data_IF_734867918216
#
_entry.id   IF_734867918216
#
_cell.length_a   1.000
_cell.length_b   1.000
_cell.length_c   1.000
_cell.angle_alpha   90.00
_cell.angle_beta   90.00
_cell.angle_gamma   90.00
#
_symmetry.space_group_name_H-M   'P 1'
#
loop_
_entity.id
_entity.type
_entity.pdbx_description
1 polymer ?
#
# COMPACT_ATOMS: atom_id res chain seq x y z
N UNK A 1 3.26 22.80 -7.48
CA UNK A 1 3.93 24.47 -8.15
C UNK A 1 5.25 24.07 -8.26
N UNK A 2 6.11 24.45 -9.10
CA UNK A 2 7.82 24.63 -8.98
C UNK A 2 8.41 25.08 -7.88
N UNK A 3 7.55 25.57 -7.17
CA UNK A 3 8.31 26.25 -5.54
C UNK A 3 7.81 24.82 -4.62
N UNK A 4 7.87 23.49 -4.77
CA UNK A 4 7.45 22.65 -3.83
C UNK A 4 8.70 22.08 -3.76
N UNK A 5 9.57 21.76 -4.49
CA UNK A 5 10.64 20.94 -4.20
C UNK A 5 11.82 21.33 -3.58
N UNK A 6 12.09 22.82 -3.36
CA UNK A 6 13.16 23.80 -1.92
C UNK A 6 11.95 23.41 -0.56
N UNK A 7 10.47 23.72 -0.61
CA UNK A 7 9.65 23.08 0.34
C UNK A 7 10.01 21.95 0.87
N UNK A 8 10.01 20.63 -0.11
CA UNK A 8 9.96 19.74 0.50
C UNK A 8 11.44 19.29 0.40
N UNK A 9 12.60 19.93 0.50
CA UNK A 9 14.36 19.58 0.38
C UNK A 9 14.23 20.07 2.19
N UNK A 10 13.92 21.07 2.27
CA UNK A 10 13.50 22.23 3.96
C UNK A 10 12.98 20.72 5.43
N UNK A 11 11.66 20.49 4.54
CA UNK A 11 10.67 19.66 5.65
C UNK A 11 11.82 18.61 5.49
N UNK A 12 12.36 17.48 4.59
CA UNK A 12 13.15 16.23 5.18
C UNK A 12 14.42 16.93 5.88
N UNK A 13 15.31 18.03 5.74
CA UNK A 13 16.44 18.59 6.59
C UNK A 13 15.95 18.64 8.25
N UNK A 14 14.28 19.22 7.94
CA UNK A 14 14.15 19.43 9.77
C UNK A 14 13.99 17.93 10.62
N UNK A 15 13.57 16.88 9.66
CA UNK A 15 13.06 15.75 10.14
C UNK A 15 14.89 15.20 10.32
N UNK A 16 15.70 15.58 10.47
CA UNK A 16 16.87 15.22 11.22
C UNK A 16 16.83 15.03 12.48
N UNK A 17 15.89 15.67 13.21
CA UNK A 17 15.33 15.26 14.47
C UNK A 17 14.69 13.93 15.10
N UNK A 18 14.19 13.10 14.25
CA UNK A 18 13.97 12.28 14.18
C UNK A 18 14.83 11.25 14.01
N UNK A 19 15.99 10.98 13.74
CA UNK A 19 17.00 9.96 13.50
C UNK A 19 17.89 10.27 11.74
N UNK A 20 18.77 9.62 11.52
CA UNK A 20 19.36 9.30 10.95
C UNK A 20 18.88 9.15 9.35
N UNK A 21 17.46 8.75 9.25
CA UNK A 21 17.22 8.51 7.43
C UNK A 21 17.13 9.66 6.97
N UNK A 22 16.51 11.15 7.38
CA UNK A 22 16.45 12.09 6.73
C UNK A 22 17.69 12.29 5.63
N UNK A 23 19.22 12.11 6.54
CA UNK A 23 20.57 12.57 5.74
C UNK A 23 21.07 11.55 5.10
N UNK A 24 20.46 10.57 5.01
CA UNK A 24 20.39 9.53 3.71
C UNK A 24 19.75 9.56 2.82
N UNK A 25 18.59 10.19 3.21
CA UNK A 25 17.78 10.40 1.91
C UNK A 25 18.16 11.76 1.00
N UNK A 26 18.28 12.55 1.78
CA UNK A 26 19.52 13.91 1.23
C UNK A 26 20.43 13.78 0.33
N UNK A 27 21.38 12.93 1.52
CA UNK A 27 22.73 11.72 0.72
C UNK A 27 22.57 11.55 -0.62
N UNK A 28 21.63 10.50 -0.93
CA UNK A 28 20.77 9.93 -2.31
C UNK A 28 20.11 10.46 -2.79
N UNK A 29 19.84 11.64 -2.69
CA UNK A 29 18.86 13.08 -3.58
C UNK A 29 17.85 12.77 -3.04
N UNK A 30 16.82 13.59 -3.27
CA UNK A 30 15.34 13.70 -3.17
C UNK A 30 14.58 13.00 -4.68
N UNK A 31 14.01 12.23 -4.84
CA UNK A 31 13.17 11.69 -5.99
C UNK A 31 11.75 12.53 -6.22
N UNK A 32 11.86 13.40 -6.51
CA UNK A 32 10.94 14.78 -7.16
C UNK A 32 10.37 14.78 -8.39
N UNK A 33 9.55 13.51 -8.89
CA UNK A 33 8.54 13.33 -10.01
C UNK A 33 7.47 13.72 -10.11
N UNK A 34 6.61 13.49 -11.37
CA UNK A 34 5.24 13.48 -11.48
C UNK A 34 4.24 12.68 -10.72
N UNK A 35 5.32 11.54 -9.96
CA UNK A 35 4.22 11.16 -8.87
C UNK A 35 4.12 11.94 -7.78
N UNK A 36 5.18 12.45 -7.57
CA UNK A 36 4.93 13.19 -6.07
C UNK A 36 4.46 14.43 -6.55
N UNK A 37 4.53 15.27 -7.15
CA UNK A 37 4.10 16.65 -7.36
C UNK A 37 3.61 16.96 -8.91
N UNK A 38 1.89 16.80 -8.85
CA UNK A 38 0.94 16.45 -9.63
C UNK A 38 -0.05 17.19 -9.75
N UNK A 39 -0.31 18.38 -10.29
CA UNK A 39 -1.58 19.30 -9.52
C UNK A 39 -2.54 18.83 -9.99
N UNK A 40 -2.55 17.88 -11.45
CA UNK A 40 -3.76 17.76 -12.30
C UNK A 40 -4.58 16.47 -11.43
N UNK A 41 -3.90 15.85 -10.18
CA UNK A 41 -4.78 15.05 -9.73
C UNK A 41 -4.93 15.60 -8.03
N UNK A 42 -4.46 16.95 -7.80
CA UNK A 42 -5.33 17.73 -6.54
C UNK A 42 -6.47 18.03 -6.36
N UNK A 43 -7.30 17.92 -6.23
CA UNK A 43 -9.00 18.10 -6.18
C UNK A 43 -8.92 19.26 -4.85
N UNK A 44 -9.34 18.99 -3.53
CA UNK A 44 -9.36 19.65 -2.66
C UNK A 44 -7.91 19.74 -2.23
N UNK A 45 -6.91 18.74 -1.63
CA UNK A 45 -6.16 19.09 -0.39
C UNK A 45 -4.71 18.48 -1.28
N UNK A 46 -3.58 19.15 -0.80
CA UNK A 46 -2.46 18.16 -1.23
C UNK A 46 -2.23 17.72 -0.35
N UNK A 47 -1.33 16.23 -0.59
CA UNK A 47 -0.70 15.38 0.55
C UNK A 47 -0.34 15.53 1.88
N UNK A 48 -0.56 14.99 3.06
CA UNK A 48 -0.36 15.15 4.39
C UNK A 48 1.46 15.16 4.43
N UNK A 49 2.30 16.47 4.39
CA UNK A 49 3.32 16.72 4.27
C UNK A 49 3.97 17.55 5.80
N UNK A 50 5.19 17.57 6.65
CA UNK A 50 4.90 17.97 8.19
C UNK A 50 5.58 19.31 7.08
N UNK A 51 4.91 19.88 8.75
CA UNK A 51 4.77 21.64 8.59
C UNK A 51 6.99 22.15 9.29
N UNK A 52 6.72 23.91 8.96
CA UNK A 52 8.28 23.97 9.61
C UNK A 52 8.32 23.82 11.19
N UNK A 53 7.32 23.52 11.73
CA UNK A 53 7.16 23.29 13.50
C UNK A 53 7.56 22.01 13.84
N UNK A 54 7.73 21.00 12.69
CA UNK A 54 7.73 19.93 12.79
C UNK A 54 9.46 18.86 14.03
N UNK A 55 10.13 19.77 13.79
CA UNK A 55 11.27 19.76 14.54
C UNK A 55 10.99 20.06 16.28
N UNK A 56 9.55 21.01 16.36
CA UNK A 56 9.44 21.15 17.83
C UNK A 56 8.48 19.58 18.42
N UNK A 57 7.72 19.03 17.60
CA UNK A 57 7.30 18.01 18.09
C UNK A 57 7.63 16.74 18.13
N UNK A 58 9.21 17.27 17.86
CA UNK A 58 10.46 15.62 18.19
C UNK A 58 10.81 16.17 19.85
N UNK A 59 10.72 17.30 20.42
CA UNK A 59 10.85 17.43 21.89
C UNK A 59 9.33 17.26 22.43
N UNK A 60 8.12 17.25 21.94
CA UNK A 60 6.94 17.71 22.62
C UNK A 60 6.61 16.24 23.51
N UNK A 61 5.89 16.38 24.53
CA UNK A 61 5.02 14.81 25.19
C UNK A 61 4.02 14.52 24.34
N UNK A 62 4.37 13.61 23.41
CA UNK A 62 3.26 12.45 22.59
C UNK A 62 2.68 11.48 23.44
N UNK A 63 1.49 11.54 23.37
CA UNK A 63 1.35 9.85 23.69
C UNK A 63 1.91 8.98 22.83
N UNK A 64 1.38 7.69 23.43
CA UNK A 64 2.06 6.34 22.42
C UNK A 64 1.26 6.17 20.77
N UNK A 65 0.09 6.61 20.65
CA UNK A 65 -0.90 6.80 19.70
C UNK A 65 -0.34 7.53 18.68
N UNK A 66 0.02 9.39 19.37
CA UNK A 66 0.41 10.58 18.56
C UNK A 66 1.71 10.16 18.19
N UNK A 67 2.83 9.77 18.69
CA UNK A 67 3.38 9.23 18.49
C UNK A 67 4.01 7.90 17.32
N UNK A 68 3.00 7.21 17.53
CA UNK A 68 2.95 6.54 16.23
C UNK A 68 2.58 6.70 15.18
N UNK A 69 1.22 7.45 15.10
CA UNK A 69 0.74 8.44 13.55
C UNK A 69 1.57 9.49 13.27
N UNK A 70 2.69 9.79 14.04
CA UNK A 70 3.56 11.25 13.56
C UNK A 70 4.50 10.18 12.70
N UNK A 71 5.13 9.17 12.97
CA UNK A 71 6.07 8.09 12.98
C UNK A 71 5.81 7.62 11.48
N UNK A 72 4.84 7.23 10.83
CA UNK A 72 4.01 6.57 10.05
C UNK A 72 3.99 7.79 9.32
N UNK A 73 3.36 9.00 9.24
CA UNK A 73 3.66 10.09 8.23
C UNK A 73 4.99 10.53 8.10
N UNK A 74 6.21 10.90 9.05
CA UNK A 74 7.29 11.09 8.97
C UNK A 74 8.10 9.45 7.82
N UNK A 75 7.48 8.38 8.15
CA UNK A 75 8.23 7.40 7.32
C UNK A 75 7.58 7.07 6.31
N UNK A 76 6.58 7.76 5.85
CA UNK A 76 5.91 7.61 4.29
C UNK A 76 6.51 8.60 3.53
N UNK A 77 6.57 10.02 4.19
CA UNK A 77 6.73 11.30 3.83
C UNK A 77 8.44 10.89 3.06
N UNK A 78 9.22 10.53 4.18
CA UNK A 78 10.65 10.19 3.42
C UNK A 78 11.18 8.79 2.59
N UNK A 79 9.74 8.01 2.87
CA UNK A 79 9.71 7.05 1.73
C UNK A 79 9.08 7.56 0.21
N UNK A 80 8.28 8.28 0.38
CA UNK A 80 7.79 8.69 -0.74
C UNK A 80 9.07 9.49 -1.76
N UNK A 81 9.91 10.33 -1.24
CA UNK A 81 10.99 11.39 -1.38
C UNK A 81 12.17 10.53 -1.96
N UNK A 82 12.16 8.96 -1.19
CA UNK A 82 13.68 8.44 -1.32
C UNK A 82 13.41 7.72 -3.01
N UNK A 83 14.70 7.33 -3.56
CA UNK A 83 14.92 7.10 -4.91
C UNK A 83 14.61 5.41 -5.15
N UNK A 84 14.23 5.40 -5.93
CA UNK A 84 13.13 4.11 -6.37
C UNK A 84 14.11 2.35 -5.93
N UNK A 85 12.84 1.77 -5.46
CA UNK A 85 13.67 0.65 -5.34
C UNK A 85 14.35 -0.38 -6.52
N UNK A 86 15.71 -0.86 -7.20
CA UNK A 86 15.80 -1.23 -8.09
C UNK A 86 16.26 -2.48 -7.58
N UNK A 87 16.28 -4.14 -7.77
CA UNK A 87 16.46 -5.05 -8.07
C UNK A 87 16.88 -6.06 -9.13
N UNK A 88 17.51 -6.90 -9.57
CA UNK A 88 17.92 -7.97 -10.43
C UNK A 88 16.80 -8.91 -10.02
N UNK A 89 15.46 -9.12 -11.16
CA UNK A 89 14.86 -11.07 -10.71
C UNK A 89 15.35 -11.60 -11.37
N UNK A 90 16.13 -12.58 -11.32
CA UNK A 90 16.31 -14.06 -11.95
C UNK A 90 15.31 -15.01 -11.98
N UNK A 91 14.97 -16.12 -12.90
CA UNK A 91 13.88 -16.79 -13.62
C UNK A 91 15.07 -18.18 -13.81
N UNK A 92 15.13 -18.97 -12.43
CA UNK A 92 15.47 -20.23 -12.76
C UNK A 92 14.48 -21.42 -13.46
N UNK A 93 14.87 -22.56 -14.27
CA UNK A 93 14.09 -23.36 -14.90
C UNK A 93 14.93 -24.48 -14.74
N UNK A 94 14.24 -25.39 -13.92
CA UNK A 94 15.13 -26.86 -13.75
C UNK A 94 13.95 -27.93 -14.22
N UNK A 95 14.91 -28.38 -15.37
CA UNK A 95 14.08 -29.86 -15.70
C UNK A 95 14.11 -30.82 -15.51
N UNK A 96 13.17 -31.62 -14.97
CA UNK A 96 14.07 -33.12 -14.30
C UNK A 96 12.78 -34.08 -14.77
N UNK A 97 13.28 -35.26 -15.45
CA UNK A 97 12.57 -35.81 -16.40
C UNK A 97 11.70 -35.31 -17.80
N UNK A 98 11.38 -33.98 -17.92
CA UNK A 98 10.75 -33.22 -19.06
C UNK A 98 9.71 -31.96 -18.01
N UNK A 99 9.77 -32.21 -17.14
CA UNK A 99 8.77 -31.89 -16.30
C UNK A 99 9.66 -30.40 -15.90
N UNK A 100 9.54 -28.84 -16.14
CA UNK A 100 9.75 -27.83 -15.29
C UNK A 100 9.15 -27.27 -14.52
N UNK A 101 10.30 -27.34 -13.41
CA UNK A 101 10.68 -26.57 -12.38
C UNK A 101 10.93 -25.35 -11.89
N UNK A 102 10.01 -23.96 -12.06
CA UNK A 102 10.41 -22.77 -11.47
C UNK A 102 10.55 -22.18 -10.53
N UNK A 103 12.23 -21.33 -10.14
CA UNK A 103 12.39 -20.56 -9.21
C UNK A 103 12.57 -18.98 -9.60
N UNK A 104 11.65 -18.06 -8.79
CA UNK A 104 12.14 -16.33 -9.02
C UNK A 104 12.81 -16.13 -7.95
N UNK A 105 13.67 -15.57 -7.85
CA UNK A 105 15.53 -14.64 -7.01
C UNK A 105 15.27 -13.03 -7.38
N UNK A 106 15.05 -12.60 -6.41
CA UNK A 106 15.04 -10.83 -6.24
C UNK A 106 16.09 -11.16 -5.97
N UNK A 107 17.06 -10.08 -6.03
CA UNK A 107 18.44 -9.56 -5.15
C UNK A 107 18.66 -8.02 -5.22
N UNK A 108 18.24 -7.04 -4.22
CA UNK A 108 17.76 -5.85 -4.05
C UNK A 108 19.70 -5.26 -4.87
N UNK A 109 19.53 -4.41 -5.92
CA UNK A 109 20.63 -3.38 -6.30
C UNK A 109 20.55 -2.42 -5.54
N UNK A 110 19.35 -1.37 -5.27
CA UNK A 110 19.17 -0.38 -4.43
C UNK A 110 17.91 -0.58 -3.81
N UNK A 111 18.42 -0.46 -2.40
CA UNK A 111 17.09 -0.37 -1.47
C UNK A 111 15.91 0.73 -1.86
N UNK A 112 16.25 1.92 -2.02
CA UNK A 112 15.25 3.15 -2.41
C UNK A 112 14.26 3.06 -1.03
N UNK A 113 13.18 3.42 -1.48
CA UNK A 113 12.00 3.39 -0.41
C UNK A 113 11.68 2.40 0.26
N UNK A 114 12.42 1.08 -0.06
CA UNK A 114 11.93 -0.03 0.64
C UNK A 114 13.09 -0.52 2.04
N UNK A 115 13.76 0.74 2.06
CA UNK A 115 14.77 0.45 3.30
C UNK A 115 13.83 0.73 4.44
N UNK A 116 13.03 1.55 4.28
CA UNK A 116 11.85 2.17 5.19
C UNK A 116 10.52 1.19 5.48
N UNK A 117 10.63 -0.18 4.65
CA UNK A 117 9.56 -1.15 4.79
C UNK A 117 10.28 -2.56 4.89
N UNK A 118 11.10 -3.14 5.90
CA UNK A 118 12.14 -4.01 5.79
C UNK A 118 10.80 -5.35 5.61
N UNK A 119 11.49 -5.92 4.44
CA UNK A 119 10.31 -7.91 4.37
C UNK A 119 11.41 -8.51 5.64
N UNK A 120 10.51 -8.74 6.37
CA UNK A 120 10.29 -9.72 7.06
C UNK A 120 10.56 -11.09 7.01
N UNK A 121 10.73 -11.59 5.78
CA UNK A 121 10.50 -12.99 5.33
C UNK A 121 11.52 -13.21 3.98
N UNK A 122 12.17 -12.01 3.48
CA UNK A 122 13.12 -12.45 2.76
C UNK A 122 14.03 -13.53 2.61
N UNK A 123 14.00 -14.71 2.29
CA UNK A 123 14.64 -15.92 2.82
C UNK A 123 15.29 -16.62 1.58
N UNK A 124 14.78 -16.19 0.47
CA UNK A 124 15.00 -16.87 -0.85
C UNK A 124 16.01 -17.02 -0.95
N UNK A 125 17.37 -17.88 -0.57
CA UNK A 125 18.97 -17.90 -1.03
C UNK A 125 18.62 -18.00 -2.65
N UNK A 126 19.16 -16.89 -3.23
CA UNK A 126 19.76 -17.00 -4.93
C UNK A 126 20.57 -18.43 -4.80
N UNK A 127 20.08 -19.03 -5.80
CA UNK A 127 20.79 -20.12 -5.88
C UNK A 127 22.11 -20.28 -6.65
N UNK A 128 23.68 -21.00 -6.49
CA UNK A 128 24.59 -20.07 -7.01
C UNK A 128 24.65 -21.74 -8.09
N UNK A 129 24.42 -21.11 -9.74
CA UNK A 129 24.31 -22.06 -10.56
C UNK A 129 24.13 -21.49 -11.82
N UNK A 130 24.59 -22.42 -12.77
CA UNK A 130 25.08 -21.56 -13.76
C UNK A 130 24.36 -22.35 -15.15
N UNK A 131 23.82 -21.80 -16.41
CA UNK A 131 22.76 -22.51 -17.39
C UNK A 131 24.06 -23.87 -17.91
N UNK A 132 23.09 -24.86 -18.19
CA UNK A 132 23.56 -25.95 -18.42
C UNK A 132 23.87 -26.92 -17.00
N UNK A 133 24.00 -26.69 -15.89
CA UNK A 133 24.52 -27.39 -14.82
C UNK A 133 23.69 -28.44 -14.70
N UNK A 134 24.18 -29.65 -13.91
CA UNK A 134 23.52 -30.52 -13.63
C UNK A 134 23.39 -31.09 -12.44
N UNK A 135 22.37 -31.09 -11.81
CA UNK A 135 22.05 -31.36 -10.03
C UNK A 135 21.64 -32.63 -9.57
N UNK A 136 21.82 -33.53 -8.90
CA UNK A 136 21.44 -34.49 -8.10
C UNK A 136 20.15 -33.90 -7.01
N UNK A 137 18.68 -35.04 -7.89
CA UNK A 137 17.91 -34.66 -6.82
C UNK A 137 18.10 -35.63 -5.59
N UNK A 138 17.66 -34.35 -4.90
CA UNK A 138 17.72 -35.04 -3.35
C UNK A 138 16.45 -35.01 -2.50
N UNK A 139 15.15 -34.72 -3.19
CA UNK A 139 13.87 -35.16 -2.56
C UNK A 139 13.08 -34.44 -3.57
N UNK A 140 11.91 -34.74 -3.50
CA UNK A 140 10.72 -33.76 -4.21
C UNK A 140 9.78 -34.31 -3.44
N UNK A 141 9.02 -33.26 -3.05
CA UNK A 141 8.07 -33.08 -1.98
C UNK A 141 6.44 -32.96 -2.77
N UNK A 142 5.34 -33.21 -2.98
CA UNK A 142 3.82 -33.34 -3.13
C UNK A 142 3.53 -32.51 -2.07
N UNK A 143 2.57 -31.18 -1.93
CA UNK A 143 1.91 -30.49 -1.35
C UNK A 143 0.67 -30.17 -2.32
N UNK A 144 -0.56 -31.04 -1.43
CA UNK A 144 -1.85 -31.24 -1.33
C UNK A 144 -1.99 -29.57 -0.81
N UNK A 145 -2.63 -28.40 -1.76
CA UNK A 145 -3.04 -27.48 -1.55
C UNK A 145 -4.47 -26.96 -2.25
N UNK A 146 -4.82 -26.69 -0.80
CA UNK A 146 -6.60 -26.10 -1.38
C UNK A 146 -6.53 -24.25 -2.10
N UNK A 147 -7.64 -24.28 -3.11
CA UNK A 147 -7.30 -22.17 -3.12
C UNK A 147 -8.38 -21.95 -2.34
N UNK A 148 -8.15 -20.51 -1.38
CA UNK A 148 -8.63 -19.93 -0.04
C UNK A 148 -9.64 -18.84 -1.15
N UNK A 149 -11.27 -19.27 -0.27
CA UNK A 149 -11.63 -17.88 -0.70
C UNK A 149 -11.41 -16.27 -0.76
N UNK A 150 -11.21 -15.36 -1.32
CA UNK A 150 -10.82 -13.86 -0.72
C UNK A 150 -11.03 -13.84 0.06
N UNK A 151 -9.80 -13.05 1.15
CA UNK A 151 -10.21 -12.50 2.51
C UNK A 151 -11.15 -11.36 2.83
N UNK A 152 -11.88 -11.54 3.94
CA UNK A 152 -12.54 -10.60 4.12
C UNK A 152 -12.64 -9.21 4.28
N UNK A 153 -12.99 -8.03 4.11
CA UNK A 153 -12.35 -6.65 4.30
C UNK A 153 -11.93 -6.40 5.65
N UNK A 154 -10.76 -5.51 5.64
CA UNK A 154 -10.20 -4.92 6.99
C UNK A 154 -11.05 -3.28 6.81
N UNK A 155 -10.94 -2.62 7.64
CA UNK A 155 -11.09 -1.14 7.31
C UNK A 155 -10.01 -0.72 6.22
N UNK A 156 -9.02 -0.94 5.98
CA UNK A 156 -7.89 -0.39 5.81
C UNK A 156 -8.14 -0.71 3.77
N UNK A 157 -8.82 -1.98 4.24
CA UNK A 157 -8.91 -2.51 2.56
C UNK A 157 -9.97 -2.28 1.66
N UNK A 158 -11.29 -1.84 2.63
CA UNK A 158 -12.70 -1.40 2.33
C UNK A 158 -12.60 -0.07 2.14
N UNK A 159 -11.85 0.58 2.66
CA UNK A 159 -11.29 1.90 2.08
C UNK A 159 -10.91 2.25 0.61
N UNK A 160 -9.83 1.35 0.70
CA UNK A 160 -9.16 1.28 -0.99
C UNK A 160 -9.77 0.40 -1.68
N UNK A 161 -11.17 -0.12 -1.06
CA UNK A 161 -11.96 -0.85 -2.69
C UNK A 161 -12.99 0.31 -3.00
N UNK A 162 -13.52 1.10 -1.78
CA UNK A 162 -14.29 2.84 -2.14
C UNK A 162 -13.64 3.34 -3.17
N UNK A 163 -11.93 3.70 -2.91
CA UNK A 163 -11.43 4.97 -3.69
C UNK A 163 -11.05 3.93 -5.27
N UNK A 164 -11.18 2.84 -5.18
CA UNK A 164 -11.16 1.99 -7.06
C UNK A 164 -11.69 1.14 -7.30
N UNK A 165 -13.12 1.58 -6.90
CA UNK A 165 -14.07 0.91 -7.23
C UNK A 165 -14.35 0.32 -9.14
N UNK A 166 -13.91 1.42 -9.43
CA UNK A 166 -13.77 1.45 -10.69
C UNK A 166 -13.27 -0.02 -11.39
N UNK A 167 -12.38 -0.32 -10.82
CA UNK A 167 -11.93 -1.55 -10.93
C UNK A 167 -13.05 -3.04 -10.78
N UNK A 168 -14.23 -2.88 -9.98
CA UNK A 168 -15.07 -4.03 -9.81
C UNK A 168 -16.32 -3.87 -11.16
N UNK A 169 -16.11 -2.30 -11.72
CA UNK A 169 -17.04 -2.54 -12.27
C UNK A 169 -16.80 -2.86 -13.77
N UNK A 170 -17.59 -3.79 -14.57
CA UNK A 170 -17.80 -4.59 -15.21
C UNK A 170 -17.74 -3.58 -16.77
N UNK A 171 -18.62 -2.72 -16.81
CA UNK A 171 -18.99 -1.44 -17.89
C UNK A 171 -18.06 -0.42 -17.89
N UNK A 172 -17.29 -0.20 -18.81
CA UNK A 172 -16.32 0.35 -19.27
C UNK A 172 -16.84 2.11 -18.92
N UNK A 173 -17.68 2.55 -19.47
CA UNK A 173 -18.62 3.66 -19.46
C UNK A 173 -18.55 4.07 -17.76
N UNK A 174 -19.44 3.43 -17.57
CA UNK A 174 -20.05 3.30 -16.00
C UNK A 174 -18.37 3.78 -14.85
N UNK A 175 -17.15 2.60 -15.05
CA UNK A 175 -16.13 2.31 -14.66
C UNK A 175 -15.28 3.87 -14.94
N UNK A 176 -15.36 4.63 -15.77
CA UNK A 176 -14.89 5.42 -16.46
C UNK A 176 -15.53 6.75 -15.66
N UNK A 177 -17.23 6.88 -15.44
CA UNK A 177 -17.57 7.94 -14.84
C UNK A 177 -17.05 8.06 -13.19
N UNK A 178 -17.06 6.71 -12.54
CA UNK A 178 -16.51 6.82 -11.09
C UNK A 178 -14.91 6.66 -11.09
N UNK A 179 -14.19 6.60 -12.10
CA UNK A 179 -12.57 6.44 -11.84
C UNK A 179 -12.19 7.34 -11.29
N UNK A 180 -12.45 8.83 -11.16
CA UNK A 180 -11.91 10.32 -10.72
C UNK A 180 -12.07 10.26 -9.54
N UNK A 181 -13.56 9.40 -8.91
CA UNK A 181 -14.10 10.18 -7.73
C UNK A 181 -13.77 8.92 -6.60
N UNK A 182 -14.33 7.46 -7.23
CA UNK A 182 -14.30 6.58 -6.04
C UNK A 182 -16.17 6.90 -5.74
N UNK A 183 -15.97 5.82 -4.35
CA UNK A 183 -17.58 5.83 -3.63
C UNK A 183 -17.04 6.43 -2.72
N UNK A 184 -18.02 7.92 -2.34
CA UNK A 184 -17.52 8.99 -1.77
C UNK A 184 -16.44 9.36 -1.56
N UNK A 185 -15.75 10.58 -0.86
CA UNK A 185 -14.92 11.17 -0.88
C UNK A 185 -14.04 10.96 0.16
N UNK A 186 -12.58 11.12 -0.07
CA UNK A 186 -11.57 10.85 1.12
C UNK A 186 -12.12 11.16 2.68
N UNK A 187 -12.37 12.20 2.74
CA UNK A 187 -13.21 12.97 3.94
C UNK A 187 -14.25 12.40 4.65
N UNK A 188 -15.31 12.02 3.85
CA UNK A 188 -16.60 11.24 3.85
C UNK A 188 -16.30 9.72 3.93
N UNK A 189 -15.51 8.54 3.80
CA UNK A 189 -15.20 7.35 3.72
C UNK A 189 -15.03 6.90 4.65
N UNK A 190 -14.44 6.80 6.23
CA UNK A 190 -13.89 6.93 6.95
C UNK A 190 -15.29 6.62 8.11
N UNK A 191 -16.22 7.93 7.69
CA UNK A 191 -17.27 8.19 8.77
C UNK A 191 -18.66 7.71 8.12
N UNK A 192 -18.24 7.39 6.94
CA UNK A 192 -19.68 6.14 6.45
C UNK A 192 -19.43 4.82 7.12
N UNK A 193 -18.28 4.07 6.94
CA UNK A 193 -17.47 2.79 7.41
C UNK A 193 -18.61 2.57 9.02
N UNK A 194 -17.96 3.62 9.45
CA UNK A 194 -17.94 4.21 11.15
C UNK A 194 -19.85 3.96 11.49
N UNK A 195 -20.55 4.93 10.53
CA UNK A 195 -21.99 4.88 10.35
C UNK A 195 -22.68 3.56 10.47
N UNK A 196 -22.32 2.73 9.20
CA UNK A 196 -22.41 1.53 8.86
C UNK A 196 -22.11 0.59 10.05
N UNK A 197 -21.27 0.74 10.96
CA UNK A 197 -20.74 -0.37 11.87
C UNK A 197 -21.77 0.13 12.60
N UNK A 198 -21.71 1.54 13.46
CA UNK A 198 -22.91 1.93 14.22
C UNK A 198 -24.27 1.51 14.19
N UNK A 199 -24.53 1.55 13.04
CA UNK A 199 -25.93 1.05 12.63
C UNK A 199 -26.36 -0.03 12.67
N UNK A 200 -25.19 -1.07 13.26
CA UNK A 200 -24.51 -2.97 13.27
C UNK A 200 -25.45 -3.12 12.20
N UNK A 201 -25.13 -2.89 10.61
CA UNK A 201 -25.10 -3.33 9.25
C UNK A 201 -23.62 -4.09 8.99
N UNK A 202 -23.20 -3.77 9.38
CA UNK A 202 -21.69 -4.54 9.51
C UNK A 202 -21.40 -4.64 11.13
N UNK A 203 -19.91 -5.35 11.48
CA UNK A 203 -19.49 -5.54 12.54
C UNK A 203 -18.04 -5.89 12.66
N UNK A 204 -17.25 -5.32 13.92
CA UNK A 204 -15.67 -5.93 13.69
C UNK A 204 -15.61 -6.90 14.45
N UNK A 205 -14.71 -8.20 13.49
CA UNK A 205 -14.45 -9.38 14.20
C UNK A 205 -12.91 -9.25 13.97
N UNK A 206 -11.69 -8.91 15.07
CA UNK A 206 -10.45 -8.38 15.13
C UNK A 206 -10.69 -7.11 14.28
N UNK A 207 -9.34 -7.76 13.39
CA UNK A 207 -8.98 -6.96 12.19
C UNK A 207 -10.29 -6.99 10.81
N UNK A 208 -11.43 -7.95 10.84
CA UNK A 208 -11.83 -7.65 9.72
C UNK A 208 -13.72 -7.08 10.16
N UNK A 209 -14.26 -6.73 8.65
CA UNK A 209 -15.46 -6.13 9.00
C UNK A 209 -16.38 -7.44 8.71
N UNK A 210 -17.19 -7.79 9.41
CA UNK A 210 -18.37 -9.23 8.78
C UNK A 210 -19.97 -8.67 8.77
N UNK A 211 -20.68 -8.45 7.50
CA UNK A 211 -21.97 -8.39 7.39
C UNK A 211 -22.82 -8.68 8.83
N UNK A 212 -24.02 -8.16 9.31
CA UNK A 212 -24.54 -8.66 10.27
C UNK A 212 -25.59 -8.72 9.23
N UNK A 213 -26.90 -10.06 9.79
CA UNK A 213 -27.70 -10.66 9.49
C UNK A 213 -28.84 -9.07 9.02
N UNK A 214 -28.92 -8.13 9.81
CA UNK A 214 -29.64 -7.18 9.87
C UNK A 214 -29.12 -6.13 8.27
N UNK A 215 -27.81 -6.30 8.28
CA UNK A 215 -27.27 -5.68 7.33
C UNK A 215 -27.70 -6.43 6.09
N UNK A 216 -27.77 -7.78 5.94
CA UNK A 216 -27.98 -8.69 4.66
C UNK A 216 -29.14 -8.57 4.56
N UNK A 217 -30.01 -8.42 5.71
CA UNK A 217 -31.96 -7.91 5.23
C UNK A 217 -32.02 -7.02 4.39
N UNK A 218 -31.54 -5.90 5.02
CA UNK A 218 -31.40 -4.67 4.24
C UNK A 218 -30.87 -4.05 2.78
N UNK A 219 -29.70 -5.16 2.82
CA UNK A 219 -29.77 -5.29 1.23
C UNK A 219 -30.46 -6.38 0.19
N UNK A 220 -31.14 -7.14 0.94
CA UNK A 220 -32.03 -8.16 0.43
C UNK A 220 -33.69 -7.41 -0.05
N UNK A 221 -33.75 -6.20 0.52
CA UNK A 221 -34.77 -5.54 0.84
C UNK A 221 -34.72 -4.14 -0.19
N UNK A 222 -33.53 -4.02 -0.60
CA UNK A 222 -33.76 -2.55 -1.53
C UNK A 222 -33.78 -2.98 -2.71
N UNK A 223 -33.97 -2.45 -3.73
CA UNK A 223 -34.06 -2.01 -5.19
C UNK A 223 -32.97 -2.71 -5.72
N UNK A 224 -32.95 -3.36 -7.22
CA UNK A 224 -31.49 -3.50 -7.79
C UNK A 224 -30.85 -2.38 -7.66
N UNK A 225 -31.58 -1.32 -8.68
CA UNK A 225 -31.07 -0.36 -8.45
C UNK A 225 -29.81 0.68 -7.88
N UNK A 226 -31.27 0.37 -6.28
CA UNK A 226 -30.18 1.16 -5.22
C UNK A 226 -28.93 0.29 -4.60
N UNK A 227 -28.92 -0.95 -5.31
CA UNK A 227 -27.37 -1.81 -5.03
C UNK A 227 -26.17 -1.24 -6.08
N UNK A 228 -26.78 -0.63 -7.54
CA UNK A 228 -25.59 -0.44 -8.01
C UNK A 228 -25.24 0.70 -8.06
N UNK A 229 -23.94 1.19 -8.88
CA UNK A 229 -23.83 2.38 -8.94
C UNK A 229 -23.90 2.87 -9.75
N UNK A 230 -24.71 2.41 -10.72
CA UNK A 230 -25.36 3.20 -12.48
C UNK A 230 -26.60 4.05 -11.69
N UNK A 231 -26.73 4.75 -10.10
CA UNK A 231 -28.08 5.45 -9.61
C UNK A 231 -26.56 6.84 -9.84
#
# INVERSE_FOLDING_TARGET
>A
TEDMSGILEERVSMLRAFGDFADEVLAEGLNIDSRIINNSKVSDHHAIIPTENIANAAKAELSENERAVLDMVITRFLAALSPQYEYTETEYIFEINGENFKLKTKVPARLGWKKFYPDKDNKNATPNCSEGEIFDVKSIEISECETQPPKRFSESTLLKAMENIDRRIEDKELSECVSERGLGTPATRAAIIERVIKVGYIERKGKQLVSTDKGKKVISLLPDEEKSVEL
#
